data_IF_678162587714
#
_entry.id   IF_678162587714
#
_cell.length_a   1.000
_cell.length_b   1.000
_cell.length_c   1.000
_cell.angle_alpha   90.00
_cell.angle_beta   90.00
_cell.angle_gamma   90.00
#
_symmetry.space_group_name_H-M   'P 1'
#
loop_
_entity.id
_entity.type
_entity.pdbx_description
1 polymer ?
#
# COMPACT_ATOMS: atom_id res chain seq x y z
N UNK A 1 -12.31 7.61 18.08
CA UNK A 1 -11.45 9.52 18.32
C UNK A 1 -12.82 9.99 17.29
N UNK A 2 -13.08 11.07 17.56
CA UNK A 2 -13.72 12.02 16.62
C UNK A 2 -13.46 12.92 15.66
N UNK A 3 -13.10 12.41 14.42
CA UNK A 3 -12.42 13.51 13.44
C UNK A 3 -12.61 13.91 12.91
N UNK A 4 -14.04 14.95 13.12
CA UNK A 4 -14.35 16.40 13.31
C UNK A 4 -14.29 16.99 13.90
N UNK A 5 -13.96 16.74 15.23
CA UNK A 5 -13.86 17.58 16.41
C UNK A 5 -12.03 17.71 16.26
N UNK A 6 -11.47 17.08 15.55
CA UNK A 6 -9.92 17.07 15.36
C UNK A 6 -9.26 17.81 14.08
N UNK A 7 -10.29 18.17 12.76
CA UNK A 7 -10.26 18.97 12.14
C UNK A 7 -10.46 20.24 12.57
N UNK A 8 -11.44 20.55 13.45
CA UNK A 8 -11.53 21.86 13.66
C UNK A 8 -10.43 23.03 14.48
N UNK A 9 -9.47 22.04 14.95
CA UNK A 9 -8.07 22.18 15.50
C UNK A 9 -7.31 22.70 14.62
N UNK A 10 -7.48 22.73 13.65
CA UNK A 10 -5.86 22.58 12.80
C UNK A 10 -5.54 24.26 12.51
N UNK A 11 -4.50 24.67 12.09
CA UNK A 11 -4.38 26.08 11.30
C UNK A 11 -5.35 26.23 9.95
N UNK A 12 -5.78 27.13 9.82
CA UNK A 12 -6.79 27.55 9.12
C UNK A 12 -5.50 27.15 7.36
N UNK A 13 -4.30 27.60 7.24
CA UNK A 13 -3.76 26.72 6.28
C UNK A 13 -3.90 25.37 5.69
N UNK A 14 -3.75 24.37 6.94
CA UNK A 14 -3.61 23.46 6.88
C UNK A 14 -4.76 22.70 6.74
N UNK A 15 -6.28 23.57 7.24
CA UNK A 15 -7.52 23.01 6.90
C UNK A 15 -7.91 23.15 5.01
N UNK A 16 -7.65 24.11 4.90
CA UNK A 16 -7.20 24.22 3.08
C UNK A 16 -6.71 23.37 2.55
N UNK A 17 -5.56 22.71 3.09
CA UNK A 17 -4.46 21.74 2.14
C UNK A 17 -5.46 20.24 2.53
N UNK A 18 -6.10 20.05 4.18
CA UNK A 18 -6.69 19.03 3.73
C UNK A 18 -7.87 18.82 2.73
N UNK A 19 -8.77 19.90 2.68
CA UNK A 19 -9.70 19.93 2.14
C UNK A 19 -9.50 20.07 0.53
N UNK A 20 -8.40 20.61 0.25
CA UNK A 20 -7.85 20.13 -1.20
C UNK A 20 -7.86 18.71 -1.65
N UNK A 21 -7.08 17.78 -0.25
CA UNK A 21 -6.62 16.71 -0.71
C UNK A 21 -8.23 15.62 -0.54
N UNK A 22 -9.01 15.85 0.25
CA UNK A 22 -10.30 15.26 0.42
C UNK A 22 -10.87 15.72 -0.42
N UNK A 23 -10.99 16.49 -1.33
CA UNK A 23 -12.04 17.45 -2.29
C UNK A 23 -10.96 16.56 -3.57
N UNK A 24 -9.73 16.77 -3.28
CA UNK A 24 -9.12 15.81 -5.05
C UNK A 24 -9.27 14.57 -4.59
N UNK A 25 -9.42 13.87 -3.45
CA UNK A 25 -9.55 12.16 -3.48
C UNK A 25 -11.35 11.43 -3.88
N UNK A 26 -12.13 12.70 -2.76
CA UNK A 26 -13.48 12.66 -2.75
C UNK A 26 -13.98 13.03 -4.41
N UNK A 27 -13.42 14.03 -5.40
CA UNK A 27 -14.01 14.27 -6.68
C UNK A 27 -13.02 13.07 -7.73
N UNK A 28 -12.36 12.05 -7.47
CA UNK A 28 -11.39 10.84 -8.13
C UNK A 28 -13.03 10.05 -8.37
N UNK A 29 -13.19 9.79 -10.21
CA UNK A 29 -14.77 9.53 -10.28
C UNK A 29 -14.61 8.28 -10.34
N UNK A 30 -15.75 7.70 -11.30
CA UNK A 30 -16.13 6.23 -11.58
C UNK A 30 -15.37 6.27 -13.42
N UNK A 31 -14.47 6.74 -14.36
CA UNK A 31 -14.12 6.76 -15.61
C UNK A 31 -12.62 7.43 -15.87
N UNK A 32 -12.00 6.77 -14.51
CA UNK A 32 -10.61 7.09 -15.06
C UNK A 32 -9.70 5.62 -15.24
N UNK A 33 -8.83 6.20 -16.20
CA UNK A 33 -8.21 4.74 -16.35
C UNK A 33 -6.97 5.01 -15.29
N UNK A 34 -6.58 3.41 -15.24
CA UNK A 34 -5.43 3.40 -14.08
C UNK A 34 -4.29 4.38 -14.26
N UNK A 35 -4.19 4.42 -14.95
CA UNK A 35 -2.21 5.55 -15.45
C UNK A 35 -3.00 7.25 -14.60
N UNK A 36 -4.20 7.77 -15.25
CA UNK A 36 -5.37 8.74 -14.17
C UNK A 36 -5.24 8.90 -13.08
N UNK A 37 -5.53 7.74 -12.75
CA UNK A 37 -6.08 6.83 -11.35
C UNK A 37 -4.62 7.53 -10.00
N UNK A 38 -3.53 6.57 -10.74
CA UNK A 38 -2.30 6.98 -10.22
C UNK A 38 -1.51 7.84 -9.92
N UNK A 39 -1.63 8.48 -10.99
CA UNK A 39 -0.97 10.00 -11.12
C UNK A 39 -1.86 11.02 -10.49
N UNK A 40 -2.89 10.91 -9.89
CA UNK A 40 -4.14 11.66 -8.76
C UNK A 40 -3.39 11.40 -7.60
N UNK A 41 -3.67 9.80 -7.65
CA UNK A 41 -2.38 9.36 -5.67
C UNK A 41 -0.72 9.74 -5.87
N UNK A 42 -0.50 10.40 -7.01
CA UNK A 42 1.40 10.78 -6.78
C UNK A 42 1.49 11.96 -6.69
N UNK A 43 -0.09 12.65 -6.96
CA UNK A 43 -0.56 14.07 -6.70
C UNK A 43 -0.83 14.15 -5.16
N UNK A 44 -1.91 13.82 -4.48
CA UNK A 44 -2.19 13.59 -3.65
C UNK A 44 -0.73 13.40 -2.52
N UNK A 45 -0.41 12.19 -2.53
CA UNK A 45 0.34 12.11 -1.88
C UNK A 45 1.99 12.90 -1.58
N UNK A 46 2.27 13.54 -3.14
CA UNK A 46 3.03 14.14 -2.84
C UNK A 46 2.74 16.12 -2.17
N UNK A 47 1.73 16.04 -2.08
CA UNK A 47 1.01 17.48 -1.13
C UNK A 47 0.74 16.71 0.21
N UNK A 48 0.94 15.43 0.36
CA UNK A 48 1.05 15.00 1.82
C UNK A 48 2.10 14.95 2.74
N UNK A 49 3.48 15.01 1.45
CA UNK A 49 4.47 14.76 1.75
C UNK A 49 5.04 16.29 1.97
N UNK A 50 4.64 17.31 1.58
CA UNK A 50 4.46 18.76 1.88
C UNK A 50 3.74 19.07 3.37
N UNK A 51 3.17 18.62 3.45
CA UNK A 51 2.35 18.88 4.75
C UNK A 51 3.25 18.26 6.07
N UNK A 52 3.64 16.60 5.50
CA UNK A 52 4.02 15.60 6.63
C UNK A 52 5.58 15.25 6.00
N UNK A 53 6.51 16.21 6.28
CA UNK A 53 7.79 15.61 5.59
C UNK A 53 8.50 14.52 6.42
N UNK A 54 8.14 14.55 7.60
CA UNK A 54 8.16 13.18 8.83
C UNK A 54 7.98 11.80 8.56
N UNK A 55 6.42 11.94 7.08
CA UNK A 55 5.71 11.01 6.76
C UNK A 55 6.63 10.90 5.60
N UNK A 56 8.13 10.97 5.28
CA UNK A 56 8.45 10.85 4.03
C UNK A 56 8.77 8.87 4.06
N UNK A 57 8.04 8.34 2.58
CA UNK A 57 8.39 7.23 1.59
C UNK A 57 9.38 8.02 0.92
N UNK A 58 10.51 8.91 1.15
CA UNK A 58 11.47 9.26 0.11
C UNK A 58 11.53 7.94 -0.66
N UNK A 59 12.22 8.46 -2.46
CA UNK A 59 12.91 7.15 -3.05
C UNK A 59 14.11 6.53 -2.32
N UNK A 60 13.84 5.41 -1.78
CA UNK A 60 14.79 4.64 -0.86
C UNK A 60 14.43 3.89 0.15
N UNK A 61 13.40 4.99 0.78
CA UNK A 61 12.29 3.75 1.84
C UNK A 61 12.35 2.91 1.99
N UNK A 62 12.77 1.52 2.48
CA UNK A 62 11.97 0.28 2.24
C UNK A 62 11.98 -0.21 3.63
N UNK A 63 11.52 0.30 4.33
CA UNK A 63 11.08 0.04 5.66
C UNK A 63 10.07 -0.89 5.67
N UNK A 64 8.32 -0.35 4.45
CA UNK A 64 7.26 -1.16 4.53
C UNK A 64 8.02 -2.40 3.98
N UNK A 65 8.94 -2.41 2.91
CA UNK A 65 9.12 -3.05 2.04
C UNK A 65 9.98 -4.39 2.63
N UNK A 66 10.87 -3.81 4.07
CA UNK A 66 11.09 -5.34 4.85
C UNK A 66 10.61 -5.86 5.55
N UNK A 67 9.26 -5.06 6.23
CA UNK A 67 8.03 -5.56 7.46
C UNK A 67 6.77 -6.50 6.59
N UNK A 68 6.34 -5.80 5.27
CA UNK A 68 4.63 -5.79 4.69
C UNK A 68 5.17 -6.42 3.19
N UNK A 69 5.89 -7.88 3.14
CA UNK A 69 5.64 -8.29 1.50
C UNK A 69 4.48 -8.79 1.00
N UNK A 70 3.35 -8.03 1.62
CA UNK A 70 1.82 -9.15 0.89
C UNK A 70 1.00 -7.54 0.36
N UNK A 71 1.05 -7.02 -0.22
CA UNK A 71 0.38 -5.91 -0.41
C UNK A 71 -0.66 -6.82 -1.74
N UNK A 72 -2.29 -6.43 -1.43
CA UNK A 72 -2.44 -7.18 -2.34
C UNK A 72 -2.69 -6.04 -3.93
N UNK A 73 -2.92 -7.09 -4.69
CA UNK A 73 -2.96 -5.91 -5.96
C UNK A 73 -3.92 -6.66 -7.13
N UNK A 74 -4.55 -5.80 -7.88
CA UNK A 74 -5.62 -6.27 -9.26
C UNK A 74 -4.83 -6.51 -10.21
N UNK A 75 -5.37 -7.49 -10.75
CA UNK A 75 -5.23 -7.77 -12.35
C UNK A 75 -4.65 -7.01 -13.23
N UNK A 76 -5.43 -5.41 -13.01
CA UNK A 76 -4.40 -4.66 -14.12
C UNK A 76 -2.85 -3.95 -13.35
N UNK A 77 -2.97 -4.28 -11.76
CA UNK A 77 -1.74 -3.54 -11.76
C UNK A 77 -0.72 -4.58 -11.64
N UNK A 78 -1.08 -5.81 -11.59
CA UNK A 78 -0.25 -6.82 -12.01
C UNK A 78 0.84 -6.82 -13.29
N UNK A 79 -0.53 -6.20 -14.24
CA UNK A 79 0.40 -6.17 -15.89
C UNK A 79 1.10 -5.09 -15.98
N UNK A 80 1.00 -4.25 -15.22
CA UNK A 80 1.84 -2.73 -14.90
C UNK A 80 3.71 -3.29 -14.28
N UNK A 81 3.05 -4.12 -13.44
CA UNK A 81 4.45 -4.58 -12.88
C UNK A 81 5.13 -5.41 -13.41
N UNK A 82 4.31 -6.62 -14.16
CA UNK A 82 4.75 -7.60 -14.89
C UNK A 82 5.60 -7.45 -16.29
N UNK A 83 4.91 -6.28 -17.05
CA UNK A 83 5.60 -5.57 -18.43
C UNK A 83 7.14 -4.67 -17.33
N UNK A 84 6.93 -3.92 -16.79
CA UNK A 84 8.04 -3.71 -15.64
C UNK A 84 9.23 -4.58 -15.49
N UNK A 85 8.30 -5.68 -14.59
CA UNK A 85 9.54 -6.53 -14.44
C UNK A 85 10.33 -7.36 -15.99
N UNK A 86 9.41 -7.60 -17.14
CA UNK A 86 10.37 -7.52 -18.32
C UNK A 86 11.23 -6.78 -19.09
N UNK A 87 10.97 -5.19 -18.24
CA UNK A 87 12.19 -4.32 -19.40
C UNK A 87 13.26 -4.28 -18.08
N UNK A 88 13.19 -5.61 -17.06
CA UNK A 88 14.62 -5.36 -16.20
C UNK A 88 15.44 -5.76 -17.00
N UNK A 89 17.07 -5.63 -16.56
CA UNK A 89 18.19 -6.54 -17.20
C UNK A 89 17.82 -7.76 -16.80
N UNK A 90 18.54 -8.79 -17.00
CA UNK A 90 18.46 -10.42 -17.02
C UNK A 90 19.46 -10.38 -15.57
N UNK A 91 20.36 -9.36 -15.37
CA UNK A 91 20.74 -9.85 -13.77
C UNK A 91 19.85 -9.28 -12.68
N UNK A 92 18.99 -8.05 -12.90
CA UNK A 92 18.13 -8.00 -11.74
C UNK A 92 17.02 -9.16 -11.60
N UNK A 93 16.52 -8.87 -12.46
CA UNK A 93 15.06 -10.35 -12.96
C UNK A 93 15.42 -11.55 -12.59
N UNK A 94 17.26 -11.33 -12.33
CA UNK A 94 17.42 -13.48 -12.21
C UNK A 94 17.51 -12.83 -10.54
N UNK A 95 18.32 -11.75 -9.95
CA UNK A 95 18.02 -11.79 -8.75
C UNK A 95 16.79 -11.72 -7.55
N UNK A 96 15.60 -11.09 -8.62
CA UNK A 96 14.80 -11.05 -8.42
C UNK A 96 13.90 -12.57 -8.27
N UNK A 97 14.01 -13.46 -9.30
CA UNK A 97 13.49 -14.71 -9.51
C UNK A 97 14.27 -15.78 -8.43
N UNK A 98 15.58 -15.60 -8.21
CA UNK A 98 16.26 -16.00 -7.17
C UNK A 98 15.26 -15.70 -5.41
N UNK A 99 15.49 -14.48 -5.37
CA UNK A 99 14.74 -13.85 -4.12
C UNK A 99 13.35 -14.48 -4.06
N UNK A 100 12.62 -14.77 -5.15
CA UNK A 100 11.21 -14.71 -5.07
C UNK A 100 11.05 -16.70 -4.78
N UNK A 101 11.88 -17.33 -5.17
CA UNK A 101 12.06 -18.68 -5.51
C UNK A 101 12.69 -19.01 -4.03
N UNK A 102 13.91 -18.57 -3.11
CA UNK A 102 14.21 -18.73 -1.72
C UNK A 102 13.77 -18.56 -0.67
N UNK A 103 12.84 -17.29 -0.80
CA UNK A 103 11.76 -16.90 -0.08
C UNK A 103 11.17 -17.86 0.92
N UNK A 104 10.77 -18.47 2.16
CA UNK A 104 9.98 -18.60 3.14
C UNK A 104 8.68 -17.75 3.51
N UNK A 105 7.59 -17.83 1.71
CA UNK A 105 6.59 -17.28 1.55
C UNK A 105 5.66 -18.08 2.24
N UNK A 106 4.89 -17.37 3.09
CA UNK A 106 3.64 -17.55 4.03
C UNK A 106 2.30 -18.25 2.80
N UNK A 107 2.49 -18.79 1.54
CA UNK A 107 1.50 -18.76 0.51
C UNK A 107 1.16 -20.67 0.81
N UNK A 108 -0.61 -21.16 0.62
CA UNK A 108 -1.32 -22.31 0.22
C UNK A 108 -0.64 -22.57 -1.30
N UNK A 109 -1.25 -23.63 -1.60
CA UNK A 109 -1.10 -24.03 -2.78
C UNK A 109 -1.93 -23.32 -3.76
N UNK A 110 -2.91 -22.57 -3.21
CA UNK A 110 -3.69 -21.69 -4.14
C UNK A 110 -3.46 -20.46 -4.24
N UNK A 111 -1.77 -20.10 -3.63
CA UNK A 111 -1.16 -18.55 -3.52
C UNK A 111 -1.83 -17.91 -2.55
N UNK A 112 -3.10 -18.32 -1.65
CA UNK A 112 -3.55 -17.25 -0.80
C UNK A 112 -2.43 -17.32 0.60
N UNK A 113 -2.85 -16.84 1.75
CA UNK A 113 -1.65 -16.77 2.86
C UNK A 113 -2.40 -17.84 3.65
N UNK A 114 -1.12 -18.16 4.33
CA UNK A 114 -1.54 -19.58 5.25
C UNK A 114 -1.53 -18.87 6.44
N UNK A 115 -3.20 -18.51 7.36
CA UNK A 115 -3.50 -17.90 8.47
C UNK A 115 -3.47 -16.26 7.97
N UNK A 116 -3.17 -15.88 9.12
CA UNK A 116 -3.16 -13.81 9.55
C UNK A 116 -1.97 -13.53 9.00
N UNK A 117 -2.09 -12.31 8.17
CA UNK A 117 -0.65 -11.18 7.80
C UNK A 117 0.23 -11.17 8.78
N UNK A 118 -0.66 -11.19 10.08
CA UNK A 118 0.37 -10.74 11.67
C UNK A 118 1.58 -11.79 12.25
N UNK A 119 1.09 -12.95 11.83
CA UNK A 119 1.93 -14.03 11.98
C UNK A 119 3.12 -14.18 10.90
N UNK A 120 3.43 -13.10 10.17
CA UNK A 120 4.60 -13.21 9.56
C UNK A 120 5.53 -11.76 9.05
N UNK A 121 6.01 -11.37 10.34
CA UNK A 121 6.40 -9.80 10.55
C UNK A 121 7.45 -9.74 9.92
N UNK A 122 8.36 -10.89 9.47
CA UNK A 122 9.57 -10.60 8.74
C UNK A 122 9.17 -11.08 7.21
N UNK A 123 8.69 -10.87 7.08
CA UNK A 123 8.11 -11.33 5.27
C UNK A 123 8.70 -10.13 4.49
N UNK A 124 10.17 -10.20 3.80
CA UNK A 124 10.30 -8.83 3.10
C UNK A 124 10.13 -8.84 1.69
N UNK A 125 10.06 -8.15 1.22
CA UNK A 125 9.30 -7.36 -0.45
C UNK A 125 10.38 -8.43 -1.35
N UNK A 126 10.01 -9.37 -2.35
CA UNK A 126 10.73 -9.78 -3.21
C UNK A 126 11.57 -8.67 -3.93
N UNK A 127 10.51 -7.91 -4.39
CA UNK A 127 11.19 -6.29 -5.41
C UNK A 127 12.30 -5.52 -4.43
N UNK A 128 12.48 -5.73 -3.42
CA UNK A 128 12.99 -5.09 -2.72
C UNK A 128 14.54 -5.36 -3.32
N UNK A 129 15.62 -4.61 -3.51
CA UNK A 129 17.44 -4.74 -4.12
C UNK A 129 17.75 -3.84 -3.24
N UNK A 130 18.86 -4.33 -2.31
CA UNK A 130 20.14 -3.31 -2.70
C UNK A 130 19.36 -1.88 -1.76
N UNK A 131 18.23 -2.39 -0.60
CA UNK A 131 17.25 -0.92 -0.42
C UNK A 131 16.21 -0.29 -1.13
N UNK A 132 16.33 -0.58 -2.08
CA UNK A 132 15.09 -0.27 -2.96
C UNK A 132 14.44 -1.11 -4.08
N UNK A 133 13.01 -0.45 -4.17
CA UNK A 133 11.87 -1.24 -4.78
C UNK A 133 12.49 -1.42 -6.13
N UNK A 134 12.89 -2.88 -7.33
CA UNK A 134 13.00 -2.78 -8.54
C UNK A 134 11.86 -2.22 -9.34
N UNK A 135 10.63 -1.63 -9.32
CA UNK A 135 10.01 -1.51 -10.08
C UNK A 135 8.89 -0.23 -9.37
N UNK A 136 9.46 0.37 -8.60
CA UNK A 136 9.06 1.84 -7.75
C UNK A 136 8.39 2.70 -8.34
N UNK A 137 8.59 2.58 -9.69
CA UNK A 137 6.99 3.72 -10.15
C UNK A 137 5.91 3.16 -10.29
N UNK A 138 6.39 1.67 -10.91
CA UNK A 138 4.95 0.58 -10.99
C UNK A 138 4.62 0.01 -9.43
N UNK A 139 4.82 0.56 -8.22
CA UNK A 139 4.17 0.01 -7.40
C UNK A 139 2.45 -0.19 -7.81
N UNK A 140 1.90 -1.01 -6.54
CA UNK A 140 0.53 -1.25 -6.52
C UNK A 140 0.03 0.21 -5.67
N UNK A 141 -1.40 0.46 -5.62
CA UNK A 141 -1.70 1.48 -4.50
C UNK A 141 -1.49 0.91 -3.30
N UNK A 142 -1.89 -0.20 -3.15
CA UNK A 142 -1.81 -0.27 -1.45
C UNK A 142 0.10 0.12 -1.18
N UNK A 143 1.35 0.08 -1.69
CA UNK A 143 2.60 0.29 -1.69
C UNK A 143 2.36 1.72 -1.77
N UNK A 144 1.61 2.56 -2.72
CA UNK A 144 1.55 4.18 -2.48
C UNK A 144 0.82 4.59 -1.24
N UNK A 145 -0.45 4.11 -0.69
CA UNK A 145 -1.14 4.90 -0.01
C UNK A 145 -0.49 4.34 1.56
N UNK A 146 0.28 3.51 1.86
CA UNK A 146 1.05 3.11 2.64
C UNK A 146 1.78 4.35 3.47
N UNK A 147 1.68 4.50 4.89
CA UNK A 147 2.30 5.46 5.47
C UNK A 147 1.56 6.74 5.52
N UNK A 148 0.51 7.10 4.47
CA UNK A 148 -0.73 8.12 4.75
C UNK A 148 -1.92 7.84 5.20
N UNK A 149 -2.58 6.59 4.91
CA UNK A 149 -4.12 6.10 5.50
C UNK A 149 -4.16 5.75 6.93
N UNK A 150 -5.65 5.52 6.74
CA UNK A 150 -5.42 4.49 8.15
C UNK A 150 -6.62 3.36 8.13
N UNK A 151 -6.09 2.39 8.46
CA UNK A 151 -7.10 1.10 8.73
C UNK A 151 -7.79 1.08 9.67
N UNK A 152 -8.49 0.06 9.76
CA UNK A 152 -9.53 -0.35 11.13
C UNK A 152 -8.40 -1.63 11.98
N UNK A 153 -8.97 -1.36 13.11
CA UNK A 153 -8.11 -2.05 14.00
C UNK A 153 -8.02 -3.45 13.72
N UNK A 154 -7.32 -4.42 13.44
CA UNK A 154 -7.66 -5.80 12.58
C UNK A 154 -6.56 -5.54 11.35
N UNK A 155 -6.51 -4.83 10.56
CA UNK A 155 -6.19 -5.07 9.33
C UNK A 155 -3.98 -5.52 9.46
N UNK A 156 -3.98 -4.99 10.63
CA UNK A 156 -2.20 -4.97 10.91
C UNK A 156 -1.93 -5.43 12.51
N UNK A 157 -0.68 -6.06 12.29
CA UNK A 157 -0.35 -6.38 13.80
C UNK A 157 0.01 -5.03 14.10
N UNK A 158 -0.45 -5.14 15.67
CA UNK A 158 0.52 -4.05 16.45
C UNK A 158 1.15 -4.87 17.51
N UNK A 159 2.56 -4.58 18.00
CA UNK A 159 3.08 -5.26 19.34
C UNK A 159 1.79 -4.58 20.30
N UNK A 160 1.56 -5.57 21.52
CA UNK A 160 1.07 -5.59 22.27
C UNK A 160 1.08 -5.05 23.81
N UNK A 161 0.28 -3.68 24.43
CA UNK A 161 -0.79 -3.68 24.06
C UNK A 161 -1.41 -2.78 23.39
N UNK A 162 -2.14 -3.16 21.68
CA UNK A 162 -2.70 -2.29 21.35
C UNK A 162 -3.68 -2.08 21.29
N UNK A 163 -4.91 -0.48 21.07
CA UNK A 163 -5.62 0.04 20.91
C UNK A 163 -6.94 -0.89 21.21
N UNK A 164 -8.26 -0.82 21.57
CA UNK A 164 -9.49 -1.78 21.05
C UNK A 164 -10.00 -2.05 19.54
N UNK A 165 -10.34 -3.16 19.33
CA UNK A 165 -11.06 -3.34 18.34
C UNK A 165 -12.16 -1.72 17.70
N UNK A 166 -12.18 -1.49 16.80
CA UNK A 166 -13.03 -0.63 15.88
C UNK A 166 -12.03 0.95 16.16
N UNK A 167 -11.50 0.63 16.50
CA UNK A 167 -10.21 1.92 16.40
C UNK A 167 -9.50 2.49 15.01
N UNK A 168 -9.52 3.70 14.43
CA UNK A 168 -8.26 3.33 13.21
C UNK A 168 -6.96 3.55 14.05
N UNK A 169 -6.37 3.05 12.94
CA UNK A 169 -4.91 2.64 13.36
C UNK A 169 -4.19 3.22 12.32
N UNK A 170 -3.09 3.97 12.21
CA UNK A 170 -2.40 4.54 10.91
C UNK A 170 -1.54 3.02 10.26
N UNK A 171 -1.99 3.31 9.17
CA UNK A 171 -1.42 2.41 7.90
C UNK A 171 -0.52 2.58 7.54
N UNK A 172 0.71 2.75 8.09
CA UNK A 172 2.19 2.37 8.30
C UNK A 172 2.97 1.36 8.48
N UNK A 173 4.38 1.58 8.74
CA UNK A 173 5.01 0.43 9.18
C UNK A 173 5.31 0.56 10.96
N UNK A 174 5.58 -0.55 11.35
CA UNK A 174 5.77 -0.81 12.94
C UNK A 174 6.11 0.07 13.42
N UNK A 175 7.09 0.96 12.79
CA UNK A 175 8.14 1.83 13.61
C UNK A 175 7.19 3.50 13.68
N UNK A 176 7.04 3.85 12.57
CA UNK A 176 6.05 4.63 12.09
C UNK A 176 4.63 4.49 12.99
N UNK A 177 4.01 3.57 12.96
CA UNK A 177 3.15 3.20 13.82
C UNK A 177 3.25 3.53 15.64
N UNK A 178 4.57 3.03 16.10
CA UNK A 178 5.02 3.20 17.73
C UNK A 178 5.16 5.00 17.56
N UNK A 179 5.55 5.37 16.54
CA UNK A 179 6.19 6.86 16.73
C UNK A 179 4.50 7.23 16.83
N UNK A 180 3.68 7.63 16.12
CA UNK A 180 2.55 8.49 15.87
C UNK A 180 1.82 7.86 17.29
N UNK A 181 1.54 6.66 17.28
CA UNK A 181 1.19 6.17 18.73
C UNK A 181 1.60 7.08 19.78
N UNK A 182 2.72 7.17 19.84
CA UNK A 182 3.87 7.82 21.01
C UNK A 182 3.29 9.14 21.03
N UNK A 183 3.56 9.92 20.38
CA UNK A 183 3.10 11.03 19.88
C UNK A 183 1.48 11.41 19.88
N UNK A 184 0.48 10.70 19.42
CA UNK A 184 -0.63 10.83 20.12
C UNK A 184 -1.07 10.75 21.49
N UNK A 185 -0.63 9.29 22.09
CA UNK A 185 -1.03 8.83 23.52
C UNK A 185 -0.28 10.58 24.45
N UNK A 186 1.02 11.54 23.61
CA UNK A 186 1.94 12.83 24.36
C UNK A 186 0.46 13.93 24.05
N UNK A 187 -0.43 13.90 23.54
CA UNK A 187 -1.30 15.22 22.78
C UNK A 187 0.01 15.77 21.75
N UNK A 188 0.74 15.11 21.36
CA UNK A 188 1.90 15.85 20.58
C UNK A 188 1.05 15.78 19.11
N UNK A 189 0.55 16.98 18.56
CA UNK A 189 0.10 16.86 17.29
C UNK A 189 -0.96 15.76 16.24
N UNK A 190 -1.90 15.13 16.98
CA UNK A 190 -2.61 14.30 16.35
C UNK A 190 -3.41 14.55 14.82
N UNK A 191 -3.45 15.89 14.57
CA UNK A 191 -3.86 16.07 13.31
C UNK A 191 -2.56 16.31 12.04
N UNK A 192 -1.27 16.35 12.64
CA UNK A 192 -0.27 15.76 11.47
C UNK A 192 -0.36 14.72 10.85
N UNK A 193 -0.53 13.75 11.69
CA UNK A 193 -1.15 12.19 11.14
C UNK A 193 -2.46 11.70 10.42
N UNK A 194 -3.01 12.73 10.13
CA UNK A 194 -4.43 12.46 9.48
C UNK A 194 -4.81 12.43 8.22
N UNK A 195 -3.83 11.30 6.88
CA UNK A 195 -3.78 11.98 5.55
C UNK A 195 -4.26 11.09 4.86
N UNK A 196 -5.35 10.33 5.06
CA UNK A 196 -6.10 9.66 3.85
C UNK A 196 -7.00 8.61 4.59
N UNK A 197 -8.14 9.63 5.24
CA UNK A 197 -9.68 8.75 5.24
C UNK A 197 -10.10 7.89 4.92
N UNK A 198 -9.83 8.30 3.13
CA UNK A 198 -10.08 7.57 1.97
C UNK A 198 -10.13 6.87 1.60
N UNK A 199 -8.95 6.05 1.78
CA UNK A 199 -8.47 4.40 1.51
C UNK A 199 -9.32 3.77 0.50
N UNK A 200 -10.20 3.50 1.71
CA UNK A 200 -11.18 2.61 1.21
C UNK A 200 -12.06 2.86 0.36
N UNK A 201 -12.31 4.92 0.01
CA UNK A 201 -12.89 5.07 -0.93
C UNK A 201 -12.05 5.07 -2.08
N UNK A 202 -10.91 5.44 -2.23
CA UNK A 202 -9.86 5.07 -3.28
C UNK A 202 -9.58 3.73 -4.10
N UNK A 203 -10.14 2.63 -2.98
CA UNK A 203 -10.19 1.36 -3.08
C UNK A 203 -11.00 0.75 -4.04
N UNK A 204 -12.32 1.49 -3.72
CA UNK A 204 -13.74 1.38 -4.30
C UNK A 204 -13.38 2.01 -5.62
N UNK A 205 -12.87 3.32 -5.95
CA UNK A 205 -12.52 3.52 -6.93
C UNK A 205 -11.63 3.42 -7.86
N UNK A 206 -10.61 2.34 -7.33
CA UNK A 206 -9.69 2.01 -7.88
C UNK A 206 -10.45 0.22 -8.85
N UNK A 207 -11.25 -0.41 -7.64
CA UNK A 207 -12.21 -1.29 -8.40
C UNK A 207 -13.26 -1.29 -9.24
N UNK A 208 -13.84 -0.07 -9.32
CA UNK A 208 -14.57 0.82 -10.36
C UNK A 208 -14.21 0.72 -11.81
N UNK A 209 -12.51 1.10 -11.95
CA UNK A 209 -11.46 1.24 -12.52
C UNK A 209 -11.84 -0.58 -13.42
N UNK A 210 -11.33 -1.39 -12.60
CA UNK A 210 -11.37 -2.86 -13.23
C UNK A 210 -12.69 -3.56 -12.65
N UNK A 211 -13.66 -3.30 -13.31
CA UNK A 211 -14.87 -4.45 -12.91
C UNK A 211 -14.92 -5.95 -13.04
N UNK A 212 -14.08 -6.43 -12.44
CA UNK A 212 -13.31 -7.65 -13.19
C UNK A 212 -13.96 -9.03 -12.01
N UNK A 213 -13.85 -10.18 -12.93
CA UNK A 213 -14.36 -11.04 -11.47
C UNK A 213 -13.25 -12.32 -10.63
N UNK A 214 -11.79 -11.26 -11.16
CA UNK A 214 -10.90 -12.09 -10.36
C UNK A 214 -10.86 -10.87 -9.37
N UNK A 215 -10.92 -10.88 -8.03
CA UNK A 215 -10.59 -9.98 -7.14
C UNK A 215 -8.78 -10.12 -7.32
N UNK A 216 -8.81 -8.93 -5.73
CA UNK A 216 -7.39 -8.44 -6.00
C UNK A 216 -6.27 -10.15 -5.56
N UNK A 217 -5.12 -9.96 -5.63
CA UNK A 217 -4.33 -11.41 -5.37
C UNK A 217 -3.49 -10.71 -4.47
N UNK A 218 -2.60 -11.58 -3.71
CA UNK A 218 -1.16 -11.16 -3.09
C UNK A 218 -0.29 -10.64 -4.20
N UNK A 219 0.17 -9.58 -4.06
CA UNK A 219 1.32 -9.68 -5.32
C UNK A 219 2.26 -10.63 -5.07
N UNK A 220 2.96 -11.19 -4.34
CA UNK A 220 3.72 -12.30 -3.64
C UNK A 220 3.28 -13.38 -4.38
N UNK A 221 1.57 -13.87 -4.60
CA UNK A 221 1.50 -15.17 -5.60
C UNK A 221 1.82 -14.96 -6.82
N UNK A 222 1.16 -13.35 -7.83
CA UNK A 222 1.76 -12.97 -9.07
C UNK A 222 3.61 -13.38 -8.95
N UNK A 223 4.03 -13.27 -8.08
CA UNK A 223 5.61 -13.22 -8.41
C UNK A 223 6.04 -14.30 -8.37
N UNK A 224 5.53 -15.44 -7.60
CA UNK A 224 5.73 -16.69 -7.81
C UNK A 224 5.76 -17.33 -8.84
N UNK A 225 4.54 -16.96 -9.95
CA UNK A 225 3.78 -17.35 -11.40
C UNK A 225 4.91 -17.30 -12.35
N UNK A 226 4.98 -15.45 -12.04
CA UNK A 226 6.13 -15.37 -13.23
C UNK A 226 7.30 -15.39 -12.75
N UNK A 227 7.88 -15.95 -11.62
CA UNK A 227 9.26 -16.78 -11.27
C UNK A 227 9.36 -17.84 -11.92
N UNK A 228 8.48 -18.68 -11.73
CA UNK A 228 8.48 -20.09 -12.09
C UNK A 228 8.21 -20.55 -13.71
N UNK A 229 7.94 -19.42 -14.43
CA UNK A 229 7.25 -19.30 -15.38
C UNK A 229 6.01 -19.85 -15.33
N UNK A 230 5.02 -19.98 -14.46
CA UNK A 230 3.79 -20.79 -14.72
C UNK A 230 2.63 -19.64 -14.86
N UNK A 231 2.02 -20.18 -16.20
CA UNK A 231 0.56 -19.59 -16.49
C UNK A 231 -0.44 -19.95 -15.48
N UNK A 232 -0.55 -20.09 -14.47
CA UNK A 232 -1.36 -20.67 -13.74
C UNK A 232 -2.64 -19.37 -13.78
N UNK A 233 -3.26 -19.04 -14.44
CA UNK A 233 -4.94 -18.34 -14.48
C UNK A 233 -5.34 -17.87 -15.01
N UNK A 234 -4.73 -17.84 -16.63
CA UNK A 234 -5.18 -17.11 -17.56
C UNK A 234 -6.20 -17.91 -18.79
N UNK A 235 -7.39 -18.68 -17.77
CA UNK A 235 -8.27 -18.84 -18.83
C UNK A 235 -8.95 -17.49 -19.29
N UNK A 236 -8.24 -16.86 -20.33
CA UNK A 236 -9.62 -15.84 -20.80
C UNK A 236 -10.74 -16.63 -20.91
N UNK A 237 -11.93 -16.56 -20.84
CA UNK A 237 -13.17 -17.12 -21.22
C UNK A 237 -13.02 -16.48 -22.72
N UNK A 238 -13.20 -17.66 -23.74
CA UNK A 238 -13.53 -17.76 -25.17
C UNK A 238 -14.91 -16.91 -25.33
N UNK A 239 -14.68 -15.58 -26.02
CA UNK A 239 -15.71 -14.92 -26.68
C UNK A 239 -16.76 -15.73 -27.90
#
# INVERSE_FOLDING_TARGET
MNLEALYDQLPPERQGLLDEVNFLAGNLREDLILEQFYLALEALSARLQQLHPQIACPTGCSRCCETHALPEVLPMEWELIKAALETLPNEISERLRTAVRSGNWPLDAEGQLKGRRRDYPNCSCPLLLDGRCSVYPWRPFDCRVTGYAFSNAGERPLPPPGPPPGQLLPYSCSSEQRRMLTELAQGIRPLEYMFLPQREQLWEVLQLIEPGDTGPRLLLAHLQDWATGSTAGQTIPDA
#
